data_IF_378242942340
#
_entry.id   IF_378242942340
#
_cell.length_a   1.000
_cell.length_b   1.000
_cell.length_c   1.000
_cell.angle_alpha   90.00
_cell.angle_beta   90.00
_cell.angle_gamma   90.00
#
_symmetry.space_group_name_H-M   'P 1'
#
loop_
_entity.id
_entity.type
_entity.pdbx_description
1 polymer ?
#
# COMPACT_ATOMS: atom_id res chain seq x y z
N UNK A 1 -14.84 -8.51 49.33
CA UNK A 1 -15.89 -7.88 49.47
C UNK A 1 -15.66 -6.56 48.25
N UNK A 2 -16.47 -6.60 47.46
CA UNK A 2 -16.06 -5.43 46.44
C UNK A 2 -16.27 -4.11 47.02
N UNK A 3 -15.13 -2.78 46.81
CA UNK A 3 -15.68 -1.45 46.84
C UNK A 3 -16.93 -1.10 45.89
N UNK A 4 -17.73 0.05 46.65
CA UNK A 4 -18.51 0.57 45.66
C UNK A 4 -17.97 1.61 44.47
N UNK A 5 -18.45 1.73 43.66
CA UNK A 5 -17.70 2.87 42.30
C UNK A 5 -17.82 4.12 43.21
N UNK A 6 -16.89 4.65 42.92
CA UNK A 6 -16.41 5.80 43.80
C UNK A 6 -17.12 6.81 42.61
N UNK A 7 -17.57 8.14 43.40
CA UNK A 7 -18.32 8.99 42.71
C UNK A 7 -17.68 10.11 41.90
N UNK A 8 -16.30 9.82 41.66
CA UNK A 8 -15.20 10.26 41.05
C UNK A 8 -15.48 9.87 39.75
N UNK A 9 -15.25 11.14 38.40
CA UNK A 9 -14.92 11.30 37.11
C UNK A 9 -14.13 9.69 37.35
N UNK A 10 -14.75 9.03 35.83
CA UNK A 10 -13.88 7.79 35.68
C UNK A 10 -12.84 8.22 34.79
N UNK A 11 -12.61 9.04 34.67
CA UNK A 11 -11.42 9.95 33.66
C UNK A 11 -10.34 9.78 35.02
N UNK A 12 -10.48 10.45 35.76
CA UNK A 12 -9.45 10.56 36.97
C UNK A 12 -8.93 9.46 37.96
N UNK A 13 -9.99 8.67 38.17
CA UNK A 13 -9.99 7.38 38.54
C UNK A 13 -8.95 5.95 37.28
N UNK A 14 -9.02 6.25 36.51
CA UNK A 14 -8.26 6.15 35.28
C UNK A 14 -6.42 6.16 35.56
N UNK A 15 -6.47 7.87 35.54
CA UNK A 15 -5.19 8.47 35.92
C UNK A 15 -4.61 7.73 37.17
N UNK A 16 -5.70 8.03 38.32
CA UNK A 16 -4.96 7.99 39.73
C UNK A 16 -4.27 6.13 39.47
N UNK A 17 -5.60 5.30 39.03
CA UNK A 17 -5.04 3.88 39.06
C UNK A 17 -3.37 3.67 37.90
N UNK A 18 -3.08 4.38 36.86
CA UNK A 18 -2.61 4.52 35.98
C UNK A 18 -0.85 4.90 36.78
N UNK A 19 -1.10 5.82 37.36
CA UNK A 19 -0.24 6.20 38.51
C UNK A 19 -0.10 5.65 39.36
N UNK A 20 -0.74 5.23 39.96
CA UNK A 20 -0.59 3.95 41.18
C UNK A 20 0.52 2.56 40.49
N UNK A 21 0.07 2.35 38.88
CA UNK A 21 0.75 0.86 38.27
C UNK A 21 2.15 1.65 38.10
N UNK A 22 2.31 2.42 38.05
CA UNK A 22 3.83 3.17 37.83
C UNK A 22 4.51 3.24 39.09
N UNK A 23 4.18 3.63 40.35
CA UNK A 23 4.70 3.78 41.53
C UNK A 23 5.09 2.45 42.39
N UNK A 24 3.87 1.10 42.02
CA UNK A 24 4.02 -0.13 42.11
C UNK A 24 4.70 -0.70 41.48
N UNK A 25 5.39 -0.29 40.49
CA UNK A 25 6.34 -1.03 39.15
C UNK A 25 5.71 -2.03 38.92
N UNK A 26 4.72 -1.79 38.30
CA UNK A 26 3.79 -3.25 38.03
C UNK A 26 4.62 -4.01 36.62
N UNK A 27 4.54 -2.72 35.75
CA UNK A 27 5.26 -4.13 34.33
C UNK A 27 6.34 -4.52 35.31
N UNK A 28 7.49 -3.78 35.55
CA UNK A 28 8.58 -4.84 36.01
C UNK A 28 8.54 -5.96 37.20
N UNK A 29 7.36 -5.91 37.84
CA UNK A 29 6.76 -7.19 38.75
C UNK A 29 6.00 -8.00 37.95
N UNK A 30 5.87 -7.70 37.01
CA UNK A 30 4.93 -8.59 35.77
C UNK A 30 6.15 -9.68 35.37
N UNK A 31 7.59 -9.23 34.72
CA UNK A 31 8.37 -9.81 34.31
C UNK A 31 9.19 -10.67 35.78
N UNK A 32 9.61 -9.89 36.44
CA UNK A 32 10.48 -10.49 37.35
C UNK A 32 9.63 -11.49 38.47
N UNK A 33 8.43 -11.84 38.67
CA UNK A 33 8.02 -12.51 39.62
C UNK A 33 8.01 -14.00 38.69
N UNK A 34 8.04 -13.40 37.44
CA UNK A 34 8.02 -14.91 36.41
C UNK A 34 8.99 -15.02 35.69
N UNK A 35 10.53 -15.02 36.24
CA UNK A 35 11.58 -15.54 36.25
C UNK A 35 11.87 -16.61 35.91
N UNK A 36 12.31 -17.46 35.21
CA UNK A 36 11.65 -19.22 34.54
C UNK A 36 10.94 -20.06 34.47
N UNK A 37 9.99 -18.80 34.26
CA UNK A 37 8.91 -19.59 33.48
C UNK A 37 8.29 -19.66 32.55
N UNK A 38 7.83 -20.30 31.60
CA UNK A 38 7.51 -20.13 29.83
C UNK A 38 7.58 -18.62 29.51
N UNK A 39 8.35 -18.55 28.32
CA UNK A 39 8.55 -17.23 27.42
C UNK A 39 7.46 -17.12 26.54
N UNK A 40 6.68 -16.26 26.74
CA UNK A 40 5.60 -15.27 25.70
C UNK A 40 6.28 -14.23 24.66
N UNK A 41 7.25 -13.71 23.85
CA UNK A 41 7.39 -13.06 23.32
C UNK A 41 6.42 -12.39 22.54
N UNK A 42 6.52 -11.00 23.09
CA UNK A 42 6.08 -9.38 22.43
C UNK A 42 7.06 -8.61 21.94
N UNK A 43 6.81 -8.03 21.07
CA UNK A 43 7.42 -6.91 19.99
C UNK A 43 6.40 -6.24 19.65
N UNK A 44 6.02 -4.90 19.78
CA UNK A 44 5.51 -3.84 19.19
C UNK A 44 5.31 -3.82 17.62
N UNK A 45 4.26 -3.52 17.03
CA UNK A 45 4.56 -3.29 15.22
C UNK A 45 4.43 -2.11 15.72
N UNK A 46 5.63 -1.21 15.46
CA UNK A 46 5.98 0.14 15.98
C UNK A 46 4.68 1.10 15.03
N UNK A 47 4.38 2.07 15.82
CA UNK A 47 3.97 3.28 15.17
C UNK A 47 4.91 3.91 14.25
N UNK A 48 4.64 4.58 13.01
CA UNK A 48 5.25 5.60 12.75
C UNK A 48 4.87 6.89 13.21
N UNK A 49 5.79 7.31 14.06
CA UNK A 49 6.09 8.78 14.53
C UNK A 49 6.01 9.86 13.47
N UNK A 50 4.93 10.21 12.86
CA UNK A 50 4.22 11.16 12.22
C UNK A 50 3.79 11.94 12.02
N UNK A 51 2.72 11.97 13.28
CA UNK A 51 1.66 12.23 13.83
C UNK A 51 1.03 11.86 14.53
N UNK A 52 0.07 12.63 15.46
CA UNK A 52 -0.63 12.90 16.67
C UNK A 52 -1.05 11.43 16.63
N UNK A 53 -1.45 10.64 17.84
CA UNK A 53 -2.04 9.27 17.80
C UNK A 53 -3.65 9.98 17.65
N UNK A 54 -4.46 8.63 17.15
CA UNK A 54 -5.89 8.87 16.72
C UNK A 54 -6.53 7.09 17.30
N UNK A 55 -7.84 7.28 17.71
CA UNK A 55 -8.54 6.56 18.17
C UNK A 55 -8.60 5.44 17.31
N UNK A 56 -8.12 4.53 16.20
CA UNK A 56 -7.91 3.39 15.92
C UNK A 56 -6.42 2.89 16.48
N UNK A 57 -5.59 3.74 16.78
CA UNK A 57 -4.04 3.23 17.31
C UNK A 57 -4.57 3.12 18.82
N UNK A 58 -5.70 3.73 19.52
CA UNK A 58 -5.68 3.32 20.69
C UNK A 58 -6.70 1.35 21.06
N UNK A 59 -7.24 1.03 19.92
CA UNK A 59 -8.48 -0.40 19.86
C UNK A 59 -6.71 -1.01 19.51
N UNK A 60 -5.75 -0.92 18.49
CA UNK A 60 -4.86 -1.70 18.55
C UNK A 60 -3.92 -1.81 19.63
N UNK A 61 -4.01 -1.34 20.20
CA UNK A 61 -2.89 -1.28 21.46
C UNK A 61 -3.69 -1.81 22.90
N UNK A 62 -5.16 -1.38 22.87
CA UNK A 62 -5.99 -2.18 23.73
C UNK A 62 -5.98 -3.51 23.16
N UNK A 63 -6.18 -4.08 22.13
CA UNK A 63 -6.31 -5.65 21.98
C UNK A 63 -4.63 -6.18 22.10
N UNK A 64 -3.69 -5.83 21.72
CA UNK A 64 -2.43 -5.77 22.08
C UNK A 64 -1.74 -6.65 23.41
N UNK A 65 -2.57 -5.26 24.74
CA UNK A 65 -2.05 -5.65 25.83
C UNK A 65 -2.99 -6.36 26.17
N UNK A 66 -4.43 -6.59 26.00
CA UNK A 66 -5.06 -7.49 26.62
C UNK A 66 -4.40 -8.94 26.50
N UNK A 67 -4.53 -9.23 25.38
CA UNK A 67 -3.31 -10.57 24.74
C UNK A 67 -2.08 -10.82 26.13
N UNK A 68 -1.11 -9.77 26.10
CA UNK A 68 0.06 -9.18 26.98
C UNK A 68 -0.28 -10.14 28.54
N UNK A 69 -1.17 -9.24 29.04
CA UNK A 69 -2.04 -9.63 29.98
C UNK A 69 -2.69 -10.77 30.67
N UNK A 70 -3.68 -11.30 29.27
CA UNK A 70 -3.94 -12.62 29.91
C UNK A 70 -2.92 -13.66 30.15
N UNK A 71 -1.97 -13.44 28.90
CA UNK A 71 -0.98 -14.28 29.04
C UNK A 71 0.08 -14.39 30.47
N UNK A 72 0.04 -12.92 31.31
CA UNK A 72 0.73 -12.74 32.12
C UNK A 72 0.04 -13.07 33.49
N UNK A 73 -1.59 -13.46 33.05
CA UNK A 73 -2.27 -14.21 33.81
C UNK A 73 -1.86 -15.52 34.13
N UNK A 74 -1.46 -16.21 32.81
CA UNK A 74 -1.57 -17.91 32.49
C UNK A 74 -0.46 -18.48 33.16
N UNK A 75 0.52 -17.31 34.22
CA UNK A 75 2.06 -17.72 34.57
C UNK A 75 3.34 -17.16 33.54
N UNK A 76 2.79 -17.29 31.71
CA UNK A 76 3.93 -16.72 31.01
C UNK A 76 4.67 -15.06 31.52
N UNK A 77 6.42 -15.69 31.42
CA UNK A 77 6.76 -14.47 31.54
C UNK A 77 6.95 -13.77 29.89
N UNK A 78 6.39 -12.86 30.21
CA UNK A 78 5.63 -11.69 28.98
C UNK A 78 6.76 -10.36 28.91
N UNK A 79 7.91 -10.59 28.11
CA UNK A 79 9.07 -9.48 27.94
C UNK A 79 7.69 -8.80 26.62
N UNK A 80 7.32 -7.42 26.88
CA UNK A 80 6.51 -6.48 26.58
C UNK A 80 7.91 -5.07 25.93
N UNK A 81 8.13 -5.43 24.78
CA UNK A 81 9.50 -4.09 24.21
C UNK A 81 8.42 -3.01 23.05
N UNK A 82 8.23 -1.66 23.58
CA UNK A 82 8.06 -0.89 22.80
C UNK A 82 8.28 -0.53 21.42
N UNK A 83 8.07 -0.11 20.01
CA UNK A 83 9.26 0.10 19.37
C UNK A 83 8.45 1.60 18.84
N UNK A 84 9.21 2.33 17.93
CA UNK A 84 9.25 3.38 17.09
C UNK A 84 9.53 3.32 15.53
N UNK A 85 8.80 3.27 14.75
CA UNK A 85 8.94 3.66 13.48
C UNK A 85 9.16 5.04 13.50
N UNK A 86 10.34 5.33 12.85
CA UNK A 86 11.13 6.71 13.15
C UNK A 86 11.55 7.29 11.35
N UNK A 87 12.09 6.80 10.59
CA UNK A 87 12.05 6.84 9.14
C UNK A 87 11.06 6.50 8.08
N UNK A 88 11.70 6.80 6.99
CA UNK A 88 11.05 6.72 5.98
C UNK A 88 10.03 7.43 5.38
N UNK A 89 9.47 7.61 4.04
CA UNK A 89 8.49 8.40 3.18
C UNK A 89 7.47 9.21 4.55
N UNK A 90 6.18 8.57 4.81
CA UNK A 90 5.69 8.79 5.92
C UNK A 90 6.49 10.02 6.64
N UNK A 91 7.28 10.19 7.25
CA UNK A 91 8.17 11.39 8.01
C UNK A 91 8.61 12.29 7.16
N UNK A 92 8.92 12.00 6.18
CA UNK A 92 10.15 13.01 4.96
C UNK A 92 8.60 13.82 4.56
N UNK A 93 7.36 13.39 4.18
CA UNK A 93 6.36 13.86 3.89
C UNK A 93 5.63 14.96 4.83
N UNK A 94 5.82 14.65 6.24
CA UNK A 94 5.37 15.53 7.01
C UNK A 94 6.04 16.43 7.52
N UNK A 95 7.68 16.09 7.22
CA UNK A 95 8.47 17.31 7.72
C UNK A 95 8.30 18.67 5.90
N UNK A 96 8.19 18.19 5.09
CA UNK A 96 7.66 18.73 3.70
C UNK A 96 6.46 19.65 3.47
N UNK A 97 5.59 19.24 4.61
CA UNK A 97 4.28 19.89 4.45
C UNK A 97 4.88 21.23 5.57
N UNK A 98 5.47 20.62 6.89
CA UNK A 98 6.25 21.90 7.83
C UNK A 98 6.96 22.71 7.12
N UNK A 99 7.88 22.43 6.62
CA UNK A 99 8.49 23.29 5.64
C UNK A 99 8.29 23.99 4.28
N UNK A 100 7.00 23.36 4.20
CA UNK A 100 6.20 23.91 2.57
C UNK A 100 7.04 23.42 1.68
N UNK A 101 7.66 22.53 1.15
CA UNK A 101 8.22 21.50 0.13
C UNK A 101 7.52 20.88 -0.29
N UNK A 102 7.93 20.44 -1.75
CA UNK A 102 7.43 19.42 -2.50
C UNK A 102 8.50 18.95 -3.52
N UNK A 103 8.58 17.54 -2.58
CA UNK A 103 9.49 16.78 -3.61
C UNK A 103 10.77 16.52 -3.41
N UNK A 104 11.55 15.55 -3.91
CA UNK A 104 13.04 15.46 -4.01
C UNK A 104 13.84 16.69 -4.07
N UNK A 105 13.60 17.48 -5.16
CA UNK A 105 13.93 18.66 -5.84
C UNK A 105 14.42 19.22 -4.55
N UNK A 106 13.20 19.80 -3.83
CA UNK A 106 13.28 21.04 -3.21
C UNK A 106 14.03 20.56 -1.64
N UNK A 107 14.14 18.98 -1.38
CA UNK A 107 14.92 18.53 -0.37
C UNK A 107 16.37 18.70 -0.81
N UNK A 108 16.66 18.20 -1.49
CA UNK A 108 18.55 18.34 -1.96
C UNK A 108 18.33 20.09 -2.22
N UNK A 109 17.51 21.12 -2.57
CA UNK A 109 18.11 22.38 -2.35
C UNK A 109 18.16 22.93 -1.10
N UNK A 110 17.55 22.37 0.00
CA UNK A 110 17.29 22.58 1.05
C UNK A 110 18.42 22.11 1.89
N UNK A 111 18.93 21.32 1.63
CA UNK A 111 20.18 19.97 1.83
C UNK A 111 19.88 19.05 2.78
N UNK A 112 20.36 17.64 2.32
CA UNK A 112 19.71 16.57 2.72
C UNK A 112 20.21 16.29 4.45
N UNK A 113 21.27 16.44 4.97
CA UNK A 113 21.49 16.62 6.07
C UNK A 113 20.67 17.77 7.06
N UNK A 114 19.74 18.79 6.89
CA UNK A 114 19.33 19.72 7.78
C UNK A 114 17.99 19.28 7.46
N UNK A 115 17.40 18.54 6.35
CA UNK A 115 16.06 18.20 5.88
C UNK A 115 15.80 16.87 7.25
N UNK A 116 17.06 15.64 7.27
CA UNK A 116 17.51 14.56 8.17
C UNK A 116 17.09 15.20 9.47
N UNK A 117 18.08 16.02 10.05
CA UNK A 117 17.66 16.52 11.19
C UNK A 117 16.51 17.56 11.94
N UNK A 118 15.70 18.30 10.95
CA UNK A 118 14.40 17.78 11.20
C UNK A 118 13.26 16.80 11.11
N UNK A 119 13.49 16.01 10.63
CA UNK A 119 12.78 14.51 10.58
C UNK A 119 12.91 14.13 11.59
N UNK A 120 14.20 13.97 12.26
CA UNK A 120 14.20 13.68 13.68
C UNK A 120 13.92 14.57 14.75
N UNK A 121 13.50 15.92 14.74
CA UNK A 121 13.17 16.58 15.79
C UNK A 121 11.55 16.07 15.39
N UNK A 122 10.94 16.04 14.21
CA UNK A 122 9.78 16.24 14.50
C UNK A 122 9.26 14.49 14.83
N UNK A 123 9.91 13.76 14.95
CA UNK A 123 9.60 12.33 15.66
C UNK A 123 9.56 12.46 16.67
N UNK A 124 10.45 12.92 17.52
CA UNK A 124 10.81 12.67 18.89
C UNK A 124 9.66 13.58 19.86
N UNK A 125 9.28 14.40 18.75
CA UNK A 125 8.18 15.53 19.29
C UNK A 125 6.84 14.35 19.46
N UNK A 126 6.19 13.84 18.54
CA UNK A 126 4.96 13.18 18.53
C UNK A 126 4.94 12.10 19.30
N UNK A 127 6.47 11.50 19.50
CA UNK A 127 6.88 10.06 20.03
C UNK A 127 6.59 10.43 21.77
N UNK A 128 6.50 11.81 22.65
CA UNK A 128 6.07 12.13 23.49
C UNK A 128 4.93 12.49 23.76
N UNK A 129 3.48 12.29 22.81
CA UNK A 129 2.55 12.63 22.58
C UNK A 129 1.79 11.19 22.58
N UNK A 130 2.44 10.50 21.78
CA UNK A 130 2.63 8.41 21.93
C UNK A 130 2.65 8.36 22.98
N UNK A 131 3.82 8.55 23.81
CA UNK A 131 3.45 7.69 25.22
C UNK A 131 3.03 8.44 26.64
N UNK A 132 2.13 9.58 26.42
CA UNK A 132 1.40 10.20 27.16
C UNK A 132 0.20 9.74 27.21
N UNK A 133 -0.36 9.25 25.85
CA UNK A 133 -1.59 8.50 25.47
C UNK A 133 -1.78 7.10 25.57
N UNK A 134 -0.31 6.53 25.83
CA UNK A 134 -0.08 5.21 25.82
C UNK A 134 -0.19 4.82 27.38
N UNK A 135 0.31 5.45 28.33
CA UNK A 135 0.23 5.92 30.07
C UNK A 135 -1.14 5.90 30.46
N UNK A 136 -1.86 7.17 29.46
CA UNK A 136 -3.33 7.15 30.36
C UNK A 136 -4.69 5.98 29.85
N UNK A 137 -3.98 5.16 28.75
CA UNK A 137 -4.98 4.11 28.43
C UNK A 137 -4.69 3.26 29.61
N UNK A 138 -3.13 3.14 29.96
CA UNK A 138 -3.06 1.99 31.06
C UNK A 138 -2.51 0.76 30.42
N UNK A 139 -1.69 1.33 29.02
CA UNK A 139 -0.91 0.32 28.23
C UNK A 139 0.63 0.15 29.20
N UNK A 140 0.63 -1.45 29.17
CA UNK A 140 1.44 -2.18 29.88
C UNK A 140 2.98 -2.77 28.84
N UNK A 141 3.38 -1.35 28.86
CA UNK A 141 4.59 -2.10 27.51
C UNK A 141 5.99 -1.31 28.24
N UNK A 142 7.02 -1.45 27.93
CA UNK A 142 8.61 -0.85 28.07
C UNK A 142 8.72 0.14 27.25
N UNK A 143 8.72 0.82 27.54
CA UNK A 143 8.85 2.45 26.83
C UNK A 143 10.24 2.56 26.63
N UNK A 144 10.52 2.83 28.04
CA UNK A 144 11.99 3.62 28.56
C UNK A 144 13.29 2.66 27.88
N UNK A 145 12.98 1.21 27.20
CA UNK A 145 14.10 0.54 26.58
C UNK A 145 13.32 -0.02 25.08
N UNK A 146 12.89 1.06 24.14
CA UNK A 146 11.97 0.90 22.96
C UNK A 146 13.53 0.19 21.99
N UNK A 147 13.00 -0.56 20.93
CA UNK A 147 14.12 -0.25 19.61
C UNK A 147 13.16 0.88 18.89
N UNK A 148 14.36 1.20 18.50
CA UNK A 148 14.11 2.78 17.63
C UNK A 148 14.74 2.50 16.30
N UNK A 149 14.03 2.25 15.04
CA UNK A 149 14.37 2.17 13.48
C UNK A 149 16.00 3.12 13.10
N UNK A 150 15.58 4.39 13.48
CA UNK A 150 16.64 5.22 13.00
C UNK A 150 17.86 4.82 14.02
N UNK A 151 17.77 4.10 15.38
CA UNK A 151 18.68 4.02 15.69
C UNK A 151 20.50 3.32 15.32
N UNK A 152 21.40 3.42 14.72
CA UNK A 152 22.59 2.44 14.53
C UNK A 152 22.43 1.27 14.71
N UNK A 153 22.26 0.61 16.03
CA UNK A 153 22.25 -0.37 16.40
C UNK A 153 21.04 -1.34 15.80
N UNK A 154 19.76 -0.72 15.39
CA UNK A 154 19.12 -1.33 15.02
C UNK A 154 19.36 -1.31 13.95
N UNK A 155 19.74 0.05 12.43
CA UNK A 155 20.67 -0.61 11.06
C UNK A 155 21.89 -1.18 10.83
N UNK A 156 22.41 -1.34 11.51
CA UNK A 156 23.44 -2.22 11.55
C UNK A 156 22.89 -3.95 12.11
N UNK A 157 22.16 -3.68 12.55
CA UNK A 157 21.60 -5.16 12.51
C UNK A 157 20.61 -5.62 11.45
N UNK A 158 20.03 -4.67 10.92
CA UNK A 158 18.99 -4.90 9.91
C UNK A 158 20.10 -4.99 8.56
N UNK A 159 21.75 -4.35 8.69
CA UNK A 159 22.34 -4.98 7.66
C UNK A 159 23.26 -6.17 7.90
N UNK A 160 23.29 -6.36 8.97
CA UNK A 160 24.34 -7.40 9.23
C UNK A 160 23.19 -8.78 8.44
N UNK A 161 21.78 -8.91 8.84
CA UNK A 161 20.96 -9.82 8.21
C UNK A 161 20.73 -9.53 7.10
N UNK A 162 20.94 -8.78 6.16
CA UNK A 162 20.76 -8.72 4.58
C UNK A 162 22.26 -9.03 4.45
N UNK A 163 23.23 -9.27 4.72
CA UNK A 163 24.78 -9.64 4.56
C UNK A 163 24.44 -11.42 4.92
N UNK A 164 23.87 -11.31 5.51
CA UNK A 164 24.01 -13.08 5.86
C UNK A 164 22.61 -14.07 4.27
N UNK A 165 21.98 -13.18 4.49
CA UNK A 165 20.67 -13.22 3.37
C UNK A 165 21.37 -13.24 1.86
N UNK A 166 22.38 -12.45 1.87
CA UNK A 166 23.30 -12.11 0.53
C UNK A 166 23.98 -13.94 0.39
N UNK A 167 25.07 -13.54 1.63
CA UNK A 167 25.95 -15.02 1.74
C UNK A 167 24.97 -16.25 1.39
N UNK A 168 24.12 -16.70 1.98
CA UNK A 168 23.32 -17.58 1.64
C UNK A 168 22.83 -17.75 0.08
N UNK A 169 22.69 -16.20 -0.46
CA UNK A 169 22.33 -16.62 -1.76
C UNK A 169 20.48 -16.38 -2.16
N UNK A 170 20.34 -15.92 -1.28
CA UNK A 170 18.26 -15.41 -0.70
C UNK A 170 18.60 -14.18 -1.79
N UNK A 171 19.21 -13.37 -1.82
CA UNK A 171 19.23 -12.14 -2.32
C UNK A 171 19.50 -11.96 -3.53
N UNK A 172 18.99 -11.68 -4.68
CA UNK A 172 19.33 -11.65 -6.04
C UNK A 172 19.06 -10.39 -7.13
N UNK A 173 19.45 -9.83 -7.77
CA UNK A 173 18.97 -8.89 -8.65
C UNK A 173 17.74 -9.47 -9.44
N UNK A 174 16.46 -8.88 -9.81
CA UNK A 174 15.54 -9.20 -10.01
C UNK A 174 14.73 -7.50 -10.86
N UNK A 175 13.45 -8.61 -11.41
CA UNK A 175 12.68 -7.29 -12.19
C UNK A 175 11.43 -7.36 -11.59
N UNK A 176 10.68 -6.16 -11.12
CA UNK A 176 9.00 -6.87 -10.12
C UNK A 176 8.47 -5.66 -11.13
N UNK A 177 7.02 -5.64 -11.28
CA UNK A 177 6.10 -4.89 -11.79
C UNK A 177 5.36 -4.40 -10.25
N UNK A 178 5.98 -3.19 -10.30
CA UNK A 178 5.19 -2.42 -9.12
C UNK A 178 4.23 -1.48 -9.56
N UNK A 179 3.19 -0.67 -8.32
CA UNK A 179 2.81 1.07 -8.70
C UNK A 179 3.67 1.95 -8.21
N UNK A 180 4.42 2.69 -9.02
CA UNK A 180 5.03 4.17 -8.64
C UNK A 180 4.88 5.39 -8.46
N UNK A 181 5.53 5.90 -7.53
CA UNK A 181 4.99 7.64 -7.59
C UNK A 181 5.61 8.13 -7.98
N UNK A 182 5.05 8.91 -9.11
CA UNK A 182 6.48 9.76 -10.13
C UNK A 182 6.95 11.14 -9.26
N UNK A 183 6.02 11.70 -8.14
CA UNK A 183 5.74 12.42 -7.05
C UNK A 183 7.30 12.31 -5.98
N UNK A 184 6.91 10.99 -5.51
CA UNK A 184 8.47 10.76 -4.65
C UNK A 184 9.38 9.74 -4.85
N UNK A 185 9.25 9.22 -6.40
CA UNK A 185 10.35 8.57 -6.93
C UNK A 185 10.40 7.27 -6.29
N UNK A 186 9.71 6.55 -5.88
CA UNK A 186 9.66 5.66 -5.05
C UNK A 186 8.58 4.50 -5.34
N UNK A 187 8.74 3.21 -5.39
CA UNK A 187 7.70 2.13 -5.86
C UNK A 187 6.51 2.12 -4.56
N UNK A 188 5.56 1.70 -4.68
CA UNK A 188 4.15 1.69 -3.75
C UNK A 188 3.76 0.26 -3.23
N UNK A 189 3.54 0.38 -1.87
CA UNK A 189 2.88 -0.96 -1.92
C UNK A 189 1.56 -0.87 -1.79
N UNK A 190 1.27 -1.98 -1.77
CA UNK A 190 -0.15 -2.25 -1.87
C UNK A 190 -1.45 -1.44 -1.03
N UNK A 191 -1.02 -1.61 0.10
CA UNK A 191 -2.03 -0.84 0.93
C UNK A 191 -1.75 0.88 0.96
N UNK A 192 -0.92 0.91 0.42
CA UNK A 192 -0.79 2.71 -0.11
C UNK A 192 -1.48 2.81 -1.12
N UNK A 193 -1.34 2.25 -2.54
CA UNK A 193 -2.33 2.24 -3.36
C UNK A 193 -3.69 2.14 -3.17
N UNK A 194 -4.30 1.22 -2.41
CA UNK A 194 -5.18 1.06 -1.58
C UNK A 194 -6.07 2.78 -0.85
N UNK A 195 -5.10 3.08 -0.13
CA UNK A 195 -5.58 4.17 0.48
C UNK A 195 -5.34 5.53 -0.31
N UNK A 196 -5.51 5.37 -1.86
CA UNK A 196 -5.05 6.61 -2.45
C UNK A 196 -6.24 6.37 -3.48
N UNK A 197 -7.23 5.36 -3.41
CA UNK A 197 -8.28 4.80 -4.48
C UNK A 197 -9.57 5.70 -4.84
N UNK A 198 -9.79 6.48 -5.65
CA UNK A 198 -10.84 7.42 -5.94
C UNK A 198 -11.27 7.26 -7.47
N UNK A 199 -12.46 7.24 -7.46
CA UNK A 199 -12.64 7.93 -8.94
C UNK A 199 -12.41 8.91 -9.97
N UNK A 200 -11.89 8.75 -10.81
CA UNK A 200 -11.42 10.01 -11.63
C UNK A 200 -12.00 9.47 -12.83
N UNK A 201 -12.65 11.14 -13.95
CA UNK A 201 -12.91 10.89 -15.09
C UNK A 201 -11.64 11.32 -15.82
N UNK A 202 -10.89 10.13 -16.89
CA UNK A 202 -9.95 10.16 -18.00
C UNK A 202 -10.79 10.13 -19.07
N UNK A 203 -10.08 10.41 -20.29
CA UNK A 203 -10.44 10.55 -21.44
C UNK A 203 -9.90 9.14 -22.11
N UNK A 204 -10.97 8.00 -22.68
CA UNK A 204 -10.22 6.99 -22.92
C UNK A 204 -10.53 6.82 -24.54
N UNK A 205 -9.71 6.26 -25.37
CA UNK A 205 -9.69 5.88 -26.82
C UNK A 205 -10.03 4.50 -27.00
N UNK A 206 -10.80 4.43 -28.38
CA UNK A 206 -10.77 2.55 -29.00
C UNK A 206 -10.16 3.21 -30.14
N UNK A 207 -8.88 2.39 -30.50
CA UNK A 207 -8.53 2.66 -31.79
C UNK A 207 -8.72 1.40 -32.31
N UNK A 208 -8.98 1.63 -33.94
CA UNK A 208 -9.03 0.78 -34.73
C UNK A 208 -7.65 -0.07 -35.52
N UNK A 209 -7.42 -1.11 -35.07
CA UNK A 209 -6.19 -2.11 -35.53
C UNK A 209 -6.32 -2.55 -37.44
N UNK A 210 -6.15 -2.21 -38.36
CA UNK A 210 -6.69 -2.53 -39.78
C UNK A 210 -5.70 -3.93 -39.43
N UNK A 211 -6.72 -4.97 -39.80
CA UNK A 211 -5.87 -6.70 -40.41
C UNK A 211 -5.45 -6.48 -41.18
N UNK A 212 -4.41 -7.30 -41.43
CA UNK A 212 -3.12 -7.50 -42.63
C UNK A 212 -4.13 -7.86 -43.73
N UNK A 213 -3.72 -7.75 -44.82
CA UNK A 213 -4.37 -8.21 -46.09
C UNK A 213 -6.18 -8.16 -46.12
N UNK A 214 -6.19 -6.63 -45.62
CA UNK A 214 -7.64 -6.50 -45.83
C UNK A 214 -7.83 -4.95 -45.98
N UNK A 215 -8.82 -4.51 -46.55
CA UNK A 215 -8.99 -3.29 -46.65
C UNK A 215 -10.17 -2.39 -45.96
N UNK A 216 -10.87 -2.95 -45.21
CA UNK A 216 -11.42 -2.49 -43.78
C UNK A 216 -12.69 -3.69 -43.28
N UNK A 217 -11.43 -4.18 -42.42
CA UNK A 217 -11.62 -5.19 -41.24
C UNK A 217 -10.73 -4.65 -39.71
N UNK A 218 -10.82 -4.71 -39.08
CA UNK A 218 -10.48 -3.42 -37.98
C UNK A 218 -10.60 -4.93 -36.65
N UNK A 219 -8.99 -4.86 -35.77
CA UNK A 219 -9.79 -5.01 -34.51
C UNK A 219 -9.90 -4.00 -34.02
N UNK A 220 -10.56 -4.13 -32.78
CA UNK A 220 -11.32 -3.08 -31.57
C UNK A 220 -10.31 -2.79 -30.49
N UNK A 221 -9.45 -2.24 -29.98
CA UNK A 221 -9.21 -2.11 -28.51
C UNK A 221 -9.37 -0.48 -27.76
N UNK A 222 -9.62 -0.89 -26.51
CA UNK A 222 -9.89 -0.35 -25.73
C UNK A 222 -8.43 0.35 -24.77
N UNK A 223 -8.28 1.95 -24.33
CA UNK A 223 -7.31 1.86 -24.02
C UNK A 223 -7.57 3.71 -22.53
N UNK A 224 -7.11 3.54 -21.66
CA UNK A 224 -6.94 4.35 -20.69
C UNK A 224 -5.77 5.23 -21.22
N UNK A 225 -5.02 4.57 -21.56
CA UNK A 225 -3.54 4.93 -21.86
C UNK A 225 -2.98 5.61 -23.53
N UNK A 226 -3.39 6.25 -23.85
CA UNK A 226 -3.11 5.86 -25.99
C UNK A 226 -1.63 6.43 -25.82
N UNK A 227 -0.93 7.23 -25.19
CA UNK A 227 0.41 7.29 -25.25
C UNK A 227 1.21 5.84 -25.43
N UNK A 228 0.70 4.44 -24.87
CA UNK A 228 1.43 3.38 -24.81
C UNK A 228 1.36 2.64 -26.43
N UNK A 229 0.60 3.41 -27.28
CA UNK A 229 -0.20 2.69 -28.13
C UNK A 229 0.80 3.19 -29.38
N UNK A 230 1.67 4.02 -29.10
CA UNK A 230 3.29 3.99 -30.05
C UNK A 230 3.95 2.76 -30.27
N UNK A 231 4.16 2.30 -28.86
CA UNK A 231 5.31 0.93 -28.59
C UNK A 231 3.90 -0.41 -28.93
N UNK A 232 2.89 -0.56 -29.47
CA UNK A 232 1.94 -1.67 -29.37
C UNK A 232 3.03 -3.00 -30.13
N UNK A 233 3.00 -3.84 -30.08
CA UNK A 233 3.43 -5.24 -30.87
C UNK A 233 2.32 -5.64 -30.56
N UNK A 234 1.50 -6.27 -29.77
CA UNK A 234 0.67 -7.06 -29.96
C UNK A 234 -1.05 -6.81 -29.38
N UNK A 235 -1.95 -7.74 -29.61
CA UNK A 235 -3.10 -7.61 -28.76
C UNK A 235 -3.59 -8.13 -28.34
N UNK A 236 -4.15 -8.64 -27.05
CA UNK A 236 -4.40 -9.83 -26.44
C UNK A 236 -6.01 -10.18 -26.17
N UNK A 237 -6.36 -11.19 -26.37
CA UNK A 237 -7.76 -11.57 -26.18
C UNK A 237 -7.87 -12.87 -25.42
N UNK A 238 -9.13 -13.21 -24.86
CA UNK A 238 -9.75 -14.00 -24.23
C UNK A 238 -9.81 -15.10 -24.62
N UNK A 239 -9.41 -16.43 -24.80
CA UNK A 239 -9.37 -17.59 -25.45
C UNK A 239 -10.90 -18.31 -25.43
N UNK A 240 -11.53 -18.15 -24.11
CA UNK A 240 -12.95 -18.01 -24.10
C UNK A 240 -14.14 -17.30 -23.94
N UNK A 241 -13.17 -15.89 -24.31
CA UNK A 241 -14.50 -14.82 -24.59
C UNK A 241 -15.57 -14.93 -26.08
N UNK A 242 -16.43 -14.88 -25.88
CA UNK A 242 -17.21 -14.08 -27.11
C UNK A 242 -16.62 -13.43 -27.57
N UNK A 243 -16.09 -13.17 -28.95
CA UNK A 243 -16.18 -12.08 -30.08
C UNK A 243 -16.72 -12.10 -31.11
N UNK A 244 -17.27 -11.21 -31.58
CA UNK A 244 -18.29 -11.08 -33.23
C UNK A 244 -17.28 -10.35 -34.20
N UNK A 245 -17.60 -10.53 -35.04
CA UNK A 245 -17.38 -9.88 -36.92
C UNK A 245 -18.68 -8.57 -37.02
N UNK A 246 -18.59 -7.25 -36.53
CA UNK A 246 -19.43 -6.81 -36.86
C UNK A 246 -19.40 -5.43 -37.67
N UNK A 247 -20.35 -5.41 -38.87
CA UNK A 247 -20.54 -4.80 -40.12
C UNK A 247 -21.35 -3.16 -39.42
N UNK A 248 -20.41 -2.06 -39.72
CA UNK A 248 -20.85 -0.64 -39.57
C UNK A 248 -20.34 0.20 -40.40
N UNK A 249 -21.30 0.66 -41.07
CA UNK A 249 -20.60 1.85 -41.86
C UNK A 249 -19.79 1.74 -43.20
N UNK A 250 -20.45 0.37 -43.54
CA UNK A 250 -19.39 -0.28 -44.89
C UNK A 250 -18.59 -1.07 -44.21
N UNK A 251 -17.88 -0.95 -42.94
CA UNK A 251 -16.32 -1.46 -42.42
C UNK A 251 -16.60 -2.57 -41.39
N UNK A 252 -16.29 -3.61 -41.25
CA UNK A 252 -15.97 -4.43 -40.67
C UNK A 252 -14.80 -4.45 -39.39
N UNK A 253 -15.41 -5.16 -37.88
CA UNK A 253 -14.96 -4.69 -36.55
C UNK A 253 -14.76 -5.98 -36.06
N UNK A 254 -13.64 -6.62 -35.32
CA UNK A 254 -13.60 -7.59 -34.07
C UNK A 254 -13.48 -7.20 -33.07
N UNK A 255 -14.88 -7.31 -32.33
CA UNK A 255 -14.99 -6.81 -30.74
C UNK A 255 -15.46 -7.82 -30.04
N UNK A 256 -15.10 -7.82 -28.50
CA UNK A 256 -16.11 -8.65 -27.66
C UNK A 256 -17.21 -8.05 -27.80
N UNK A 257 -18.25 -9.30 -27.74
CA UNK A 257 -19.60 -9.58 -27.76
C UNK A 257 -20.44 -8.90 -26.91
N UNK A 258 -19.96 -8.39 -25.57
CA UNK A 258 -20.42 -8.29 -24.42
C UNK A 258 -20.53 -6.44 -24.52
N UNK A 259 -19.26 -6.09 -25.44
CA UNK A 259 -18.77 -4.52 -25.27
C UNK A 259 -19.38 -3.60 -26.53
N UNK A 260 -20.19 -4.91 -27.38
CA UNK A 260 -20.51 -4.52 -28.98
C UNK A 260 -21.82 -2.89 -29.18
N UNK A 261 -22.37 -3.83 -28.01
CA UNK A 261 -23.42 -1.91 -27.93
C UNK A 261 -22.77 -0.92 -27.23
N UNK A 262 -22.20 -1.42 -26.27
CA UNK A 262 -21.35 0.06 -25.72
C UNK A 262 -20.60 1.23 -26.53
N UNK A 263 -19.79 0.53 -27.89
CA UNK A 263 -18.87 0.86 -28.21
C UNK A 263 -19.41 1.64 -30.00
N UNK A 264 -20.29 -0.12 -30.30
CA UNK A 264 -20.71 -0.09 -32.01
C UNK A 264 -22.28 0.99 -31.72
N UNK A 265 -22.69 1.12 -30.94
CA UNK A 265 -23.88 1.06 -30.84
C UNK A 265 -25.53 0.63 -30.66
N UNK A 266 -26.44 0.02 -30.68
CA UNK A 266 -27.27 -0.70 -30.34
C UNK A 266 -27.25 -1.91 -31.81
N UNK A 267 -27.59 -3.43 -31.60
CA UNK A 267 -27.51 -4.16 -32.81
C UNK A 267 -28.61 -3.64 -33.45
N UNK A 268 -28.36 -3.48 -35.27
CA UNK A 268 -30.00 -3.55 -35.32
C UNK A 268 -29.68 -4.16 -36.65
N UNK A 269 -31.39 -5.08 -36.78
CA UNK A 269 -31.16 -6.10 -38.10
C UNK A 269 -31.74 -5.30 -39.08
N UNK A 270 -30.65 -4.30 -39.85
CA UNK A 270 -31.28 -3.80 -41.25
C UNK A 270 -31.98 -2.29 -41.01
N UNK A 271 -31.11 -1.37 -40.16
CA UNK A 271 -31.31 0.07 -39.89
C UNK A 271 -30.23 0.78 -40.08
N UNK A 272 -30.44 2.33 -40.02
CA UNK A 272 -29.16 3.09 -40.78
C UNK A 272 -28.17 3.51 -40.00
N UNK A 273 -28.80 2.86 -38.47
CA UNK A 273 -28.21 3.22 -37.23
C UNK A 273 -27.86 1.91 -36.12
N UNK A 274 -26.07 1.75 -36.30
CA UNK A 274 -26.04 0.68 -35.26
C UNK A 274 -25.24 -0.60 -36.42
N UNK A 275 -25.07 -1.63 -35.64
CA UNK A 275 -23.85 -2.28 -36.35
C UNK A 275 -24.87 -3.71 -36.72
N UNK A 276 -24.41 -4.50 -37.57
CA UNK A 276 -25.05 -6.17 -37.96
C UNK A 276 -23.82 -7.06 -37.42
N UNK A 277 -24.25 -8.66 -36.87
CA UNK A 277 -23.19 -9.12 -36.24
C UNK A 277 -23.23 -10.35 -37.58
N UNK A 278 -21.92 -9.95 -38.48
CA UNK A 278 -21.51 -10.90 -39.30
C UNK A 278 -21.19 -12.69 -39.34
N UNK A 279 -19.56 -12.13 -38.25
CA UNK A 279 -20.05 -14.06 -37.61
C UNK A 279 -19.57 -13.84 -35.74
N UNK A 280 -20.03 -15.11 -34.95
CA UNK A 280 -19.95 -15.29 -33.50
C UNK A 280 -18.27 -16.24 -34.02
N UNK A 281 -17.61 -15.77 -32.65
CA UNK A 281 -16.32 -16.62 -32.87
C UNK A 281 -15.69 -16.82 -31.31
N UNK A 282 -15.49 -17.59 -30.91
CA UNK A 282 -14.46 -17.49 -29.53
C UNK A 282 -12.84 -16.67 -29.72
N UNK A 283 -11.94 -16.26 -28.81
CA UNK A 283 -11.15 -15.57 -29.24
C UNK A 283 -10.36 -16.06 -29.08
N UNK A 284 -9.97 -17.33 -28.80
CA UNK A 284 -9.19 -18.83 -29.57
C UNK A 284 -9.32 -18.49 -31.39
N UNK A 285 -10.30 -18.19 -31.96
CA UNK A 285 -10.35 -18.20 -33.00
C UNK A 285 -9.38 -17.00 -33.59
N UNK A 286 -8.89 -15.90 -32.52
CA UNK A 286 -8.43 -14.82 -33.38
C UNK A 286 -7.05 -14.99 -33.13
N UNK A 287 -6.55 -16.27 -32.81
CA UNK A 287 -4.77 -16.40 -32.38
C UNK A 287 -4.26 -16.21 -33.39
N UNK A 288 -3.09 -15.46 -33.91
CA UNK A 288 -2.24 -15.46 -34.87
C UNK A 288 -2.92 -14.65 -36.27
N UNK A 289 -4.32 -14.15 -35.47
CA UNK A 289 -4.29 -12.84 -36.92
C UNK A 289 -3.76 -11.90 -36.64
N UNK A 290 -2.78 -11.40 -37.79
CA UNK A 290 -2.10 -10.29 -37.82
C UNK A 290 -2.90 -9.22 -38.24
N UNK A 291 -1.92 -7.94 -37.79
CA UNK A 291 -2.73 -6.41 -38.00
C UNK A 291 -1.67 -5.48 -38.35
N UNK A 292 -1.44 -4.42 -39.00
CA UNK A 292 -0.92 -3.79 -39.65
C UNK A 292 -0.49 -2.61 -37.99
N UNK A 293 0.74 -2.31 -37.80
CA UNK A 293 1.28 -1.71 -36.92
C UNK A 293 0.51 -0.15 -36.96
N UNK A 294 -0.31 0.29 -35.80
CA UNK A 294 -1.13 1.56 -35.76
C UNK A 294 -0.44 2.37 -35.73
N UNK A 295 1.09 3.01 -35.27
CA UNK A 295 1.60 3.84 -35.40
C UNK A 295 3.40 3.39 -35.86
N UNK A 296 3.51 3.34 -37.25
CA UNK A 296 5.01 3.00 -37.77
C UNK A 296 5.93 3.85 -37.86
N UNK A 297 6.29 4.40 -36.29
CA UNK A 297 7.26 5.61 -36.06
C UNK A 297 8.66 4.65 -35.55
N UNK A 298 8.27 3.57 -35.26
CA UNK A 298 9.29 2.34 -34.83
C UNK A 298 9.07 1.49 -35.33
N UNK A 299 10.13 0.51 -36.33
CA UNK A 299 10.09 -0.75 -36.57
C UNK A 299 10.43 -1.42 -34.83
N UNK A 300 10.12 -2.41 -34.29
CA UNK A 300 10.32 -3.49 -33.35
C UNK A 300 11.33 -3.90 -34.05
N UNK A 301 12.46 -4.29 -33.58
CA UNK A 301 13.41 -5.33 -33.71
C UNK A 301 12.74 -6.81 -33.99
N UNK A 302 13.34 -7.62 -34.78
CA UNK A 302 12.77 -8.66 -34.69
C UNK A 302 13.46 -9.53 -33.66
#
# INVERSE_FOLDING_TARGET
>A
MFKNLSEQPIAELQNQQADKWVEDKLLEKCVTTREGMPSFVFFEGPPTANGKPGIHHVIARTLKDSVCRYKTMQGYAVNRKAGWDTHGLPVEIEVEKQLKMSGKKDIETYGIRPFNEKCKESVFTYEKMWREMSKRMGYLIDMDNPYITLDNNYIETGWWILKEFFKAGMIYEGHKILPYCPRCGTGLASHEVAQGYKEVKVTTITAKFKKKGTDNEYFLAWTTTPWTLASNVALTVGPDVDYIKAKKDGEYFYVAKALADKILGKAHEGGEEGYTVVEEMKGKDLEFMEYEQLMPFIKPDK
#
